data_IF_358715502222
#
_entry.id   IF_358715502222
#
_cell.length_a   1.000
_cell.length_b   1.000
_cell.length_c   1.000
_cell.angle_alpha   90.00
_cell.angle_beta   90.00
_cell.angle_gamma   90.00
#
_symmetry.space_group_name_H-M   'P 1'
#
loop_
_entity.id
_entity.type
_entity.pdbx_description
1 polymer ?
#
# COMPACT_ATOMS: atom_id res chain seq x y z
N UNK A 1 -2.12 -11.83 -9.00
CA UNK A 1 -1.62 -10.92 -8.37
C UNK A 1 -0.99 -9.59 -9.18
N UNK A 2 -2.26 -8.19 -9.68
CA UNK A 2 -1.12 -7.03 -10.11
C UNK A 2 0.21 -6.91 -9.37
N UNK A 3 1.17 -6.61 -10.40
CA UNK A 3 2.16 -5.82 -10.06
C UNK A 3 2.06 -4.25 -9.57
N UNK A 4 2.62 -3.43 -8.25
CA UNK A 4 2.54 -2.42 -8.42
C UNK A 4 3.47 -1.85 -9.10
N UNK A 5 3.51 -0.55 -9.54
CA UNK A 5 4.28 0.32 -10.20
C UNK A 5 5.36 0.63 -9.11
N UNK A 6 7.06 0.91 -10.19
CA UNK A 6 7.95 0.95 -8.71
C UNK A 6 8.34 2.44 -9.43
N UNK A 7 9.22 2.68 -8.02
CA UNK A 7 9.68 4.22 -8.57
C UNK A 7 11.07 4.39 -9.04
N UNK A 8 11.09 5.26 -10.04
CA UNK A 8 12.96 5.40 -10.04
C UNK A 8 13.25 6.71 -10.19
N UNK A 9 14.56 6.39 -9.95
CA UNK A 9 15.62 7.65 -9.40
C UNK A 9 15.12 8.93 -10.07
N UNK A 10 14.89 9.52 -9.62
CA UNK A 10 15.06 11.28 -10.59
C UNK A 10 16.41 11.45 -11.63
N UNK A 11 17.04 11.21 -11.11
CA UNK A 11 18.34 11.51 -12.21
C UNK A 11 18.23 10.62 -13.13
N UNK A 12 17.41 9.58 -13.56
CA UNK A 12 17.29 9.06 -14.83
C UNK A 12 16.11 9.45 -15.28
N UNK A 13 15.58 10.55 -14.81
CA UNK A 13 14.78 11.05 -15.57
C UNK A 13 14.27 12.39 -15.59
N UNK A 14 14.59 13.20 -16.85
CA UNK A 14 14.58 14.79 -16.38
C UNK A 14 12.63 15.08 -16.53
N UNK A 15 12.77 16.52 -15.67
CA UNK A 15 11.26 16.75 -14.98
C UNK A 15 11.33 18.00 -15.86
N UNK A 16 10.21 18.57 -16.46
CA UNK A 16 9.95 19.31 -17.47
C UNK A 16 8.29 20.16 -16.20
N UNK A 17 9.54 21.26 -15.41
CA UNK A 17 8.58 21.95 -14.59
C UNK A 17 7.72 22.95 -15.46
N UNK A 18 7.44 23.37 -16.52
CA UNK A 18 6.49 23.62 -17.49
C UNK A 18 5.42 23.33 -17.51
N UNK A 19 5.34 21.73 -17.60
CA UNK A 19 4.23 20.64 -17.75
C UNK A 19 3.71 20.30 -16.40
N UNK A 20 2.36 20.21 -16.36
CA UNK A 20 2.04 19.87 -15.18
C UNK A 20 2.33 17.99 -14.69
N UNK A 21 2.56 18.27 -13.67
CA UNK A 21 3.13 17.23 -12.89
C UNK A 21 2.40 17.00 -11.51
N UNK A 22 2.17 15.60 -11.17
CA UNK A 22 1.94 15.05 -9.92
C UNK A 22 2.83 14.85 -9.09
N UNK A 23 2.62 14.80 -7.62
CA UNK A 23 3.46 14.77 -6.36
C UNK A 23 2.90 14.11 -5.25
N UNK A 24 3.77 13.11 -4.63
CA UNK A 24 3.42 12.58 -3.42
C UNK A 24 4.35 12.49 -2.74
N UNK A 25 3.47 12.45 -1.53
CA UNK A 25 5.25 12.29 -0.44
C UNK A 25 5.78 10.96 -0.69
N UNK A 26 6.54 10.50 -0.38
CA UNK A 26 7.78 9.37 -0.36
C UNK A 26 7.65 8.97 0.96
N UNK A 27 6.26 7.83 1.55
CA UNK A 27 6.93 7.22 2.90
C UNK A 27 7.10 6.16 2.67
N UNK A 28 8.60 5.73 4.11
CA UNK A 28 9.16 5.00 4.43
C UNK A 28 8.14 3.97 5.26
N UNK A 29 7.92 3.06 4.52
CA UNK A 29 7.10 2.07 4.99
C UNK A 29 7.63 0.56 4.00
N UNK A 30 6.29 0.09 4.46
CA UNK A 30 6.32 -1.46 3.74
C UNK A 30 5.09 -1.21 2.99
N UNK A 31 5.63 -1.31 1.36
CA UNK A 31 4.36 -1.33 0.04
C UNK A 31 3.15 -2.89 0.32
N UNK A 32 2.28 -2.23 0.07
CA UNK A 32 1.49 -3.17 0.20
C UNK A 32 0.02 -2.51 -0.59
N UNK A 33 -0.86 -4.14 -1.36
CA UNK A 33 -1.81 -4.31 -2.04
C UNK A 33 -2.69 -4.85 -1.28
N UNK A 34 -3.88 -4.22 -0.80
CA UNK A 34 -5.32 -4.28 -0.20
C UNK A 34 -5.92 -5.03 -1.25
N UNK A 35 -6.27 -6.31 -1.24
CA UNK A 35 -7.49 -6.68 -2.00
C UNK A 35 -8.97 -7.65 -1.12
N UNK A 36 -9.83 -7.67 -2.04
CA UNK A 36 -10.81 -8.37 -0.98
C UNK A 36 -10.07 -9.56 -0.05
N UNK A 37 -9.10 -10.38 -0.67
CA UNK A 37 -8.59 -11.44 -0.23
C UNK A 37 -7.43 -10.70 0.84
N UNK A 38 -7.37 -9.31 0.88
CA UNK A 38 -6.23 -9.26 2.20
C UNK A 38 -5.22 -8.59 1.35
N UNK A 39 -4.23 -8.74 2.66
CA UNK A 39 -2.85 -7.30 2.06
C UNK A 39 -1.37 -8.22 1.69
N UNK A 40 -0.80 -8.18 0.54
CA UNK A 40 -0.17 -8.63 -0.19
C UNK A 40 1.37 -7.45 0.09
N UNK A 41 2.15 -7.82 -0.38
CA UNK A 41 3.23 -7.54 -0.62
C UNK A 41 3.53 -7.53 -2.39
N UNK A 42 4.50 -6.26 -3.08
CA UNK A 42 4.56 -6.56 -3.88
C UNK A 42 4.71 -7.69 -5.21
N UNK A 43 5.20 -8.49 -4.03
CA UNK A 43 6.00 -10.35 -4.77
C UNK A 43 4.88 -11.36 -4.24
N UNK A 44 3.39 -10.65 -3.93
CA UNK A 44 2.48 -11.80 -3.17
C UNK A 44 2.53 -12.61 -1.92
N UNK A 45 3.43 -12.12 -1.61
CA UNK A 45 3.51 -12.58 -0.12
C UNK A 45 2.49 -12.22 0.73
N UNK A 46 1.77 -13.11 1.41
CA UNK A 46 0.52 -12.03 2.54
C UNK A 46 1.26 -11.57 3.94
N UNK A 47 0.43 -10.48 3.78
CA UNK A 47 1.14 -10.10 5.56
C UNK A 47 -0.24 -10.45 6.47
N UNK A 48 0.05 -10.77 7.37
CA UNK A 48 -0.96 -11.77 8.48
C UNK A 48 -1.20 -10.79 9.83
N UNK A 49 -0.32 -9.74 9.96
CA UNK A 49 -0.90 -8.78 10.99
C UNK A 49 -1.25 -7.58 10.62
N UNK A 50 -2.27 -7.54 10.06
CA UNK A 50 -3.04 -6.52 9.69
C UNK A 50 -4.58 -6.04 9.62
N UNK A 51 -4.87 -7.08 10.33
CA UNK A 51 -6.49 -7.31 11.10
C UNK A 51 -7.28 -6.45 10.91
N UNK A 52 -7.02 -5.29 11.85
CA UNK A 52 -7.36 -4.28 12.15
C UNK A 52 -7.81 -3.48 10.31
N UNK A 53 -6.74 -3.79 9.62
CA UNK A 53 -7.15 -2.52 8.26
C UNK A 53 -7.75 -3.23 7.36
N UNK A 54 -7.89 -4.88 7.88
CA UNK A 54 -8.80 -5.40 6.82
C UNK A 54 -10.16 -5.73 7.39
N UNK A 55 -10.18 -5.36 8.66
CA UNK A 55 -12.02 -4.90 9.09
C UNK A 55 -12.99 -3.46 8.54
N UNK A 56 -11.52 -2.83 8.57
CA UNK A 56 -11.97 -1.78 8.44
C UNK A 56 -12.21 -1.19 6.96
N UNK A 57 -11.71 -2.33 6.19
CA UNK A 57 -11.62 -2.41 4.54
C UNK A 57 -12.77 -2.79 3.97
N UNK A 58 -13.46 -3.65 5.10
CA UNK A 58 -14.57 -4.85 4.77
C UNK A 58 -15.80 -4.38 4.07
N UNK A 59 -16.28 -3.32 4.75
CA UNK A 59 -17.26 -2.76 3.46
C UNK A 59 -16.88 -2.06 2.28
N UNK A 60 -15.98 -1.83 2.45
CA UNK A 60 -15.50 -1.44 1.10
C UNK A 60 -14.81 -2.11 0.07
N UNK A 61 -14.47 -3.27 0.46
CA UNK A 61 -14.58 -4.43 -0.64
C UNK A 61 -15.73 -5.52 -0.88
N UNK A 62 -16.77 -5.37 -0.19
CA UNK A 62 -18.32 -5.93 -0.14
C UNK A 62 -18.81 -4.89 -1.42
N UNK A 63 -18.33 -3.46 -0.99
CA UNK A 63 -18.84 -2.96 -2.67
C UNK A 63 -18.25 -2.72 -3.63
N UNK A 64 -17.00 -2.85 -3.42
CA UNK A 64 -16.13 -3.11 -4.71
C UNK A 64 -15.15 -3.75 -4.46
N UNK A 65 -15.34 -5.26 -4.90
CA UNK A 65 -14.96 -6.57 -4.70
C UNK A 65 -13.70 -6.54 -5.77
N UNK A 66 -13.54 -6.00 -6.96
CA UNK A 66 -12.34 -5.72 -7.74
C UNK A 66 -11.76 -4.80 -7.81
N UNK A 67 -11.58 -3.92 -6.53
CA UNK A 67 -10.73 -2.62 -6.44
C UNK A 67 -9.51 -3.51 -5.84
N UNK A 68 -7.94 -3.15 -6.45
CA UNK A 68 -6.43 -3.22 -5.44
C UNK A 68 -6.62 -1.72 -5.01
N UNK A 69 -6.19 -1.66 -3.76
CA UNK A 69 -5.21 -0.36 -3.24
C UNK A 69 -4.27 -0.68 -3.67
N UNK A 70 -3.35 0.37 -3.73
CA UNK A 70 -2.10 0.51 -3.18
C UNK A 70 -1.41 1.48 -2.73
N UNK A 71 -0.66 1.06 -1.49
CA UNK A 71 -0.34 1.72 -0.34
C UNK A 71 1.06 1.56 0.56
N UNK A 72 1.08 2.21 1.35
CA UNK A 72 2.06 1.46 2.19
C UNK A 72 1.74 1.70 3.62
N UNK A 73 2.07 0.44 4.63
CA UNK A 73 2.16 0.26 6.00
C UNK A 73 3.29 1.18 6.78
N UNK A 74 2.70 1.90 7.21
CA UNK A 74 3.11 3.50 7.89
C UNK A 74 2.70 3.63 9.10
N UNK A 75 3.53 4.77 9.55
CA UNK A 75 3.29 5.44 10.71
C UNK A 75 3.86 6.67 11.11
N UNK A 76 3.49 7.85 10.42
CA UNK A 76 4.81 9.24 10.60
C UNK A 76 5.14 9.61 11.72
N UNK A 77 4.26 8.85 12.94
CA UNK A 77 5.47 9.25 14.55
C UNK A 77 6.32 8.24 14.83
N UNK A 78 6.69 6.81 14.30
CA UNK A 78 7.26 6.01 13.80
C UNK A 78 8.38 6.00 12.49
N UNK A 79 8.54 7.50 11.98
CA UNK A 79 9.15 7.49 10.46
C UNK A 79 10.79 7.13 10.90
N UNK A 80 10.93 7.69 12.10
CA UNK A 80 12.85 7.11 12.11
C UNK A 80 12.65 5.98 12.92
N UNK A 81 11.80 4.87 12.74
CA UNK A 81 12.43 3.62 13.69
C UNK A 81 11.54 3.17 12.32
N UNK A 82 11.96 2.90 11.07
CA UNK A 82 11.14 1.79 10.56
C UNK A 82 11.63 0.40 10.84
N UNK A 83 12.33 -0.49 11.81
CA UNK A 83 12.68 -1.40 11.73
C UNK A 83 11.70 -1.90 12.37
N UNK A 84 11.23 -0.83 13.29
CA UNK A 84 9.85 -1.80 13.93
C UNK A 84 8.32 -2.32 13.15
N UNK A 85 8.18 -1.22 12.59
CA UNK A 85 7.12 -1.10 11.75
C UNK A 85 7.44 -2.44 10.58
N UNK A 86 8.47 -2.86 10.29
CA UNK A 86 8.97 -4.15 9.44
C UNK A 86 8.20 -5.12 10.59
N UNK A 87 8.92 -5.33 11.70
CA UNK A 87 8.85 -6.43 12.46
C UNK A 87 7.35 -6.68 13.05
N UNK A 88 6.40 -5.62 12.72
CA UNK A 88 5.15 -5.93 13.18
C UNK A 88 4.48 -6.16 11.84
N UNK A 89 4.83 -5.75 10.82
CA UNK A 89 3.96 -6.14 9.73
C UNK A 89 4.72 -7.56 9.10
N UNK A 90 5.56 -7.73 9.45
CA UNK A 90 6.05 -9.63 9.47
C UNK A 90 5.93 -10.68 9.70
N UNK A 91 5.00 -10.35 10.73
CA UNK A 91 4.69 -11.58 11.62
C UNK A 91 3.31 -12.16 10.85
N UNK A 92 4.07 -13.32 11.33
CA UNK A 92 3.11 -14.41 9.65
C UNK A 92 2.39 -14.94 11.15
N UNK A 93 2.86 -15.26 11.89
CA UNK A 93 1.57 -15.83 13.37
C UNK A 93 1.61 -15.05 14.40
N UNK A 94 1.23 -13.74 14.09
CA UNK A 94 1.43 -12.86 15.38
C UNK A 94 0.16 -13.66 16.64
N UNK A 95 0.54 -13.09 17.39
CA UNK A 95 -0.51 -13.65 18.96
C UNK A 95 -1.13 -11.91 18.89
N UNK A 96 -2.16 -12.38 20.44
CA UNK A 96 -2.56 -10.94 20.85
C UNK A 96 -1.99 -9.68 21.29
N UNK A 97 -0.94 -9.90 21.45
CA UNK A 97 0.03 -8.54 21.92
C UNK A 97 0.67 -8.11 20.53
N UNK A 98 0.92 -8.99 19.30
CA UNK A 98 1.82 -8.70 18.36
C UNK A 98 0.25 -7.78 17.52
N UNK A 99 -0.83 -8.68 17.48
CA UNK A 99 -1.72 -7.93 17.03
C UNK A 99 -2.77 -6.31 17.34
N UNK A 100 -2.46 -6.36 18.59
CA UNK A 100 -2.86 -4.96 19.46
C UNK A 100 -1.72 -4.22 18.85
N UNK A 101 -0.16 -4.13 18.75
CA UNK A 101 0.60 -3.57 18.51
C UNK A 101 0.22 -3.38 17.26
N UNK A 102 0.23 -3.89 16.54
CA UNK A 102 -0.11 -3.37 15.15
C UNK A 102 -1.37 -2.91 15.01
N UNK A 103 -2.48 -2.81 15.41
CA UNK A 103 -3.92 -2.26 15.78
C UNK A 103 -3.25 -0.90 15.84
N UNK A 104 -2.73 -0.63 17.07
CA UNK A 104 -2.10 0.59 17.92
C UNK A 104 -0.97 1.47 16.97
N UNK A 105 -0.29 0.48 16.04
CA UNK A 105 1.33 1.60 15.72
C UNK A 105 1.12 1.59 13.98
N UNK A 106 0.43 0.55 13.07
CA UNK A 106 0.42 0.02 11.91
C UNK A 106 -0.78 0.77 11.35
N UNK A 107 -0.61 1.94 10.27
CA UNK A 107 -1.81 2.66 9.39
C UNK A 107 -1.14 2.47 8.24
N UNK A 108 -2.46 2.29 7.47
CA UNK A 108 -2.10 2.03 5.80
C UNK A 108 -2.66 3.62 5.06
N UNK A 109 -1.60 3.76 4.09
CA UNK A 109 -1.42 5.17 3.58
C UNK A 109 -1.88 4.45 2.06
N UNK A 110 -2.70 5.40 1.94
CA UNK A 110 -3.46 4.78 0.09
C UNK A 110 -3.57 5.75 -0.55
N UNK A 111 -2.51 5.30 -1.36
CA UNK A 111 -2.34 6.17 -2.94
C UNK A 111 -2.38 5.88 -4.23
N UNK A 112 -2.91 4.65 -4.53
CA UNK A 112 -3.62 4.44 -5.79
C UNK A 112 -4.47 3.34 -5.66
N UNK A 113 -5.15 3.48 -6.49
CA UNK A 113 -5.91 2.12 -6.65
C UNK A 113 -6.24 1.63 -8.67
N UNK A 114 -6.94 0.31 -8.13
CA UNK A 114 -7.12 -0.17 -9.64
C UNK A 114 -8.77 -0.28 -9.37
N UNK A 115 -9.39 -0.16 -10.38
CA UNK A 115 -10.87 -0.89 -10.54
C UNK A 115 -11.05 -1.88 -11.28
N UNK A 116 -12.29 -2.47 -11.85
CA UNK A 116 -12.39 -3.31 -12.39
C UNK A 116 -12.00 -3.38 -14.20
N UNK A 117 -11.88 -2.26 -14.19
CA UNK A 117 -11.69 -1.54 -15.41
C UNK A 117 -10.00 -1.49 -15.83
N UNK A 118 -9.15 -2.28 -14.51
CA UNK A 118 -7.49 -2.14 -14.66
C UNK A 118 -7.44 -2.21 -16.23
N UNK A 119 -7.99 -3.72 -17.12
CA UNK A 119 -6.79 -3.99 -18.48
C UNK A 119 -7.43 -2.97 -18.93
N UNK A 120 -8.42 -2.18 -19.46
CA UNK A 120 -8.80 -0.82 -20.31
C UNK A 120 -7.47 0.75 -19.76
N UNK A 121 -6.96 0.66 -18.07
CA UNK A 121 -6.33 1.42 -17.83
C UNK A 121 -4.71 0.99 -18.11
N UNK A 122 -4.13 -0.05 -18.71
CA UNK A 122 -2.91 -0.35 -18.48
C UNK A 122 -2.28 0.57 -19.05
N UNK A 123 -2.44 0.80 -20.22
CA UNK A 123 -1.70 2.13 -21.34
C UNK A 123 -1.14 3.43 -20.79
N UNK A 124 -2.16 3.87 -19.58
CA UNK A 124 -2.28 4.95 -19.37
C UNK A 124 -1.29 5.21 -18.36
N UNK A 125 -1.25 6.45 -18.60
CA UNK A 125 0.10 7.61 -17.05
C UNK A 125 -0.42 7.25 -15.82
N UNK A 126 0.37 7.19 -14.96
CA UNK A 126 -0.05 7.24 -13.48
C UNK A 126 -1.20 8.05 -13.29
N UNK A 127 -0.89 9.48 -13.67
CA UNK A 127 -1.22 10.53 -13.82
C UNK A 127 -2.72 10.09 -13.72
N UNK A 128 -3.22 9.46 -15.29
CA UNK A 128 -4.71 8.99 -15.62
C UNK A 128 -5.42 8.08 -14.57
N UNK A 129 -4.90 7.62 -13.65
CA UNK A 129 -5.27 6.45 -12.69
C UNK A 129 -6.35 7.02 -12.19
#
# INVERSE_FOLDING_TARGET
>A
MIKPMLAYKLNQHKINFKEFIYMQPKLDGVRCLFTKDGAFSRTGKQFMNVRHIEDSLKEFFKACPWTVLDGELYNHELKDDFEKIISLVRKQKPGVIERYEAAKMIQYHVYDYTGKDYISLEGLLYKDR
#
